data_IF_180865320410
#
_entry.id   IF_180865320410
#
_cell.length_a   1.000
_cell.length_b   1.000
_cell.length_c   1.000
_cell.angle_alpha   90.00
_cell.angle_beta   90.00
_cell.angle_gamma   90.00
#
_symmetry.space_group_name_H-M   'P 1'
#
loop_
_entity.id
_entity.type
_entity.pdbx_description
1 polymer ?
#
# COMPACT_ATOMS: atom_id res chain seq x y z
N UNK A 1 -22.70 -8.93 22.90
CA UNK A 1 -22.15 -9.96 22.06
C UNK A 1 -21.71 -9.28 21.00
N UNK A 2 -20.50 -9.33 21.38
CA UNK A 2 -19.80 -8.22 19.77
C UNK A 2 -19.25 -9.64 18.40
N UNK A 3 -20.39 -9.69 17.24
CA UNK A 3 -19.93 -10.75 16.52
C UNK A 3 -18.63 -10.26 16.02
N UNK A 4 -17.57 -11.10 16.16
CA UNK A 4 -16.06 -10.41 15.53
C UNK A 4 -16.55 -10.08 14.37
N UNK A 5 -15.97 -8.90 13.58
CA UNK A 5 -15.77 -8.27 12.28
C UNK A 5 -15.23 -9.04 11.20
N UNK A 6 -13.83 -9.35 11.86
CA UNK A 6 -13.46 -10.86 10.81
C UNK A 6 -14.69 -11.57 10.57
N UNK A 7 -15.38 -12.07 11.06
CA UNK A 7 -16.68 -12.93 10.32
C UNK A 7 -17.20 -12.52 9.09
N UNK A 8 -17.77 -11.10 9.34
CA UNK A 8 -18.86 -10.37 8.47
C UNK A 8 -18.21 -10.10 7.12
N UNK A 9 -16.65 -9.78 7.23
CA UNK A 9 -16.00 -9.58 6.18
C UNK A 9 -15.97 -11.18 5.12
N UNK A 10 -15.58 -11.90 5.76
CA UNK A 10 -15.39 -13.00 5.12
C UNK A 10 -16.61 -13.63 4.61
N UNK A 11 -17.87 -13.57 5.14
CA UNK A 11 -19.06 -14.01 4.39
C UNK A 11 -19.29 -12.85 3.41
N UNK A 12 -19.37 -11.36 3.09
CA UNK A 12 -19.28 -10.32 2.10
C UNK A 12 -18.19 -10.64 0.75
N UNK A 13 -16.93 -10.87 1.45
CA UNK A 13 -15.76 -11.49 0.48
C UNK A 13 -16.34 -12.97 -0.38
N UNK A 14 -17.16 -13.65 0.42
CA UNK A 14 -17.30 -14.37 -0.61
C UNK A 14 -18.60 -14.53 -1.05
N UNK A 15 -19.18 -13.69 -0.66
CA UNK A 15 -20.50 -12.91 -1.62
C UNK A 15 -20.61 -12.05 -2.59
N UNK A 16 -19.66 -11.50 -2.48
CA UNK A 16 -18.76 -11.24 -3.71
C UNK A 16 -17.99 -11.75 -4.54
N UNK A 17 -17.67 -12.56 -4.50
CA UNK A 17 -16.48 -13.36 -5.57
C UNK A 17 -17.69 -14.19 -6.38
N UNK A 18 -18.95 -14.11 -5.96
CA UNK A 18 -19.97 -14.89 -6.72
C UNK A 18 -21.27 -13.56 -7.55
N UNK A 19 -21.62 -13.17 -6.55
CA UNK A 19 -22.52 -12.03 -7.11
C UNK A 19 -22.22 -10.94 -8.11
N UNK A 20 -20.63 -10.40 -7.86
CA UNK A 20 -20.51 -9.18 -8.73
C UNK A 20 -20.15 -9.68 -9.86
N UNK A 21 -19.61 -11.25 -10.19
CA UNK A 21 -19.11 -12.03 -11.75
C UNK A 21 -20.87 -11.69 -12.49
N UNK A 22 -21.87 -12.64 -11.49
CA UNK A 22 -23.31 -12.45 -12.25
C UNK A 22 -23.50 -11.22 -12.43
N UNK A 23 -23.87 -9.73 -11.59
CA UNK A 23 -23.85 -8.40 -11.99
C UNK A 23 -23.37 -8.18 -13.27
N UNK A 24 -22.04 -7.94 -13.31
CA UNK A 24 -21.37 -8.53 -14.58
C UNK A 24 -21.84 -8.71 -16.13
N UNK A 25 -22.21 -9.72 -15.46
CA UNK A 25 -23.05 -10.81 -16.94
C UNK A 25 -24.11 -10.21 -17.54
N UNK A 26 -25.09 -10.10 -16.65
CA UNK A 26 -26.50 -9.49 -16.57
C UNK A 26 -26.03 -7.69 -17.27
N UNK A 27 -24.90 -7.23 -17.15
CA UNK A 27 -25.08 -5.63 -17.31
C UNK A 27 -24.46 -6.10 -19.00
N UNK A 28 -23.52 -6.97 -19.10
CA UNK A 28 -23.13 -7.58 -20.55
C UNK A 28 -23.93 -8.29 -21.78
N UNK A 29 -25.05 -9.16 -20.77
CA UNK A 29 -26.32 -9.61 -21.54
C UNK A 29 -27.78 -8.82 -22.39
N UNK A 30 -27.83 -7.61 -20.99
CA UNK A 30 -29.00 -6.94 -20.66
C UNK A 30 -29.04 -5.61 -20.99
N UNK A 31 -28.05 -4.80 -20.74
CA UNK A 31 -27.84 -3.83 -21.64
C UNK A 31 -27.30 -2.94 -22.37
N UNK A 32 -27.87 -2.12 -23.37
CA UNK A 32 -27.14 -1.02 -24.17
C UNK A 32 -26.77 0.12 -23.59
N UNK A 33 -25.38 0.62 -23.73
CA UNK A 33 -25.11 1.52 -22.83
C UNK A 33 -24.85 2.94 -24.09
N UNK A 34 -24.58 2.12 -25.24
CA UNK A 34 -24.33 2.80 -26.75
C UNK A 34 -24.78 2.20 -27.78
N UNK A 35 -25.90 2.39 -28.17
CA UNK A 35 -26.50 1.91 -29.26
C UNK A 35 -25.69 1.18 -30.72
N UNK A 36 -24.82 0.58 -30.97
CA UNK A 36 -23.99 0.54 -32.08
C UNK A 36 -22.73 -0.09 -31.92
N UNK A 37 -22.38 -0.20 -30.11
CA UNK A 37 -20.94 -0.17 -29.84
C UNK A 37 -21.16 -0.97 -28.23
N UNK A 38 -21.40 -2.33 -28.66
CA UNK A 38 -21.36 -3.35 -28.13
C UNK A 38 -20.02 -3.56 -26.77
N UNK A 39 -19.07 -3.05 -27.48
CA UNK A 39 -17.72 -3.04 -26.65
C UNK A 39 -17.04 -2.21 -25.30
N UNK A 40 -18.23 -1.20 -25.70
CA UNK A 40 -18.72 -0.06 -24.50
C UNK A 40 -19.39 -0.32 -23.01
N UNK A 41 -20.51 -1.44 -23.84
CA UNK A 41 -21.01 -2.31 -22.42
C UNK A 41 -19.95 -3.30 -21.80
N UNK A 42 -19.04 -4.23 -22.65
CA UNK A 42 -18.34 -4.75 -22.26
C UNK A 42 -17.02 -4.25 -21.15
N UNK A 43 -16.63 -3.35 -21.49
CA UNK A 43 -15.67 -2.14 -20.57
C UNK A 43 -16.55 -1.72 -19.63
N UNK A 44 -17.21 -1.46 -19.47
CA UNK A 44 -17.55 -0.91 -18.28
C UNK A 44 -18.15 -2.48 -17.26
N UNK A 45 -18.55 -3.11 -17.73
CA UNK A 45 -19.16 -3.87 -17.15
C UNK A 45 -17.91 -5.08 -16.43
N UNK A 46 -16.55 -5.18 -17.38
CA UNK A 46 -15.12 -5.22 -16.47
C UNK A 46 -15.06 -4.56 -15.50
N UNK A 47 -14.65 -2.77 -15.87
CA UNK A 47 -14.57 -2.05 -15.03
C UNK A 47 -15.49 -1.86 -13.58
N UNK A 48 -16.77 -1.89 -13.56
CA UNK A 48 -17.43 -2.66 -12.65
C UNK A 48 -17.30 -3.38 -11.37
N UNK A 49 -17.38 -4.75 -12.61
CA UNK A 49 -16.34 -5.73 -11.54
C UNK A 49 -15.43 -5.85 -11.18
N UNK A 50 -14.37 -5.33 -11.54
CA UNK A 50 -12.71 -5.00 -11.21
C UNK A 50 -13.20 -3.81 -10.03
N UNK A 51 -14.16 -2.84 -9.91
CA UNK A 51 -14.36 -1.65 -9.21
C UNK A 51 -14.68 -2.48 -8.19
N UNK A 52 -15.65 -3.20 -7.52
CA UNK A 52 -16.24 -3.88 -6.84
C UNK A 52 -15.52 -4.93 -6.20
N UNK A 53 -14.67 -5.66 -6.78
CA UNK A 53 -13.78 -6.61 -6.26
C UNK A 53 -12.83 -5.84 -5.42
N UNK A 54 -11.87 -4.96 -6.16
CA UNK A 54 -11.36 -3.76 -5.17
C UNK A 54 -11.84 -3.33 -4.04
N UNK A 55 -13.44 -2.78 -3.83
CA UNK A 55 -13.36 -2.32 -2.43
C UNK A 55 -13.84 -3.66 -1.77
N UNK A 56 -14.53 -4.77 -1.88
CA UNK A 56 -14.80 -6.13 -1.21
C UNK A 56 -13.44 -6.89 -0.44
N UNK A 57 -12.88 -6.65 -1.93
CA UNK A 57 -11.54 -7.32 -1.82
C UNK A 57 -11.81 -9.20 -1.51
N UNK A 58 -12.71 -9.46 -2.83
CA UNK A 58 -12.98 -10.26 -2.76
C UNK A 58 -11.96 -11.85 -3.34
N UNK A 59 -10.54 -11.02 -4.17
CA UNK A 59 -9.51 -11.59 -4.46
C UNK A 59 -8.58 -10.46 -4.35
N UNK A 60 -7.26 -11.23 -4.37
CA UNK A 60 -5.97 -10.14 -3.97
C UNK A 60 -5.94 -9.26 -5.37
N UNK A 61 -5.87 -7.93 -5.04
CA UNK A 61 -5.95 -6.67 -5.58
C UNK A 61 -4.61 -6.85 -7.22
N UNK A 62 -4.17 -7.80 -7.02
CA UNK A 62 -2.91 -8.07 -7.81
C UNK A 62 -3.82 -8.87 -9.20
N UNK A 63 -4.84 -9.95 -8.15
CA UNK A 63 -5.19 -10.61 -9.24
C UNK A 63 -6.65 -10.09 -10.08
N UNK A 64 -7.35 -9.25 -9.65
CA UNK A 64 -8.57 -8.36 -9.92
C UNK A 64 -7.67 -7.86 -11.33
N UNK A 65 -6.24 -6.99 -11.14
CA UNK A 65 -5.74 -6.13 -12.00
C UNK A 65 -5.36 -6.91 -13.08
N UNK A 66 -5.04 -8.32 -13.11
CA UNK A 66 -4.93 -8.90 -14.09
C UNK A 66 -6.22 -9.47 -15.12
N UNK A 67 -7.37 -9.22 -14.94
CA UNK A 67 -8.75 -9.57 -15.37
C UNK A 67 -8.35 -8.59 -17.34
N UNK A 68 -8.25 -7.62 -17.28
CA UNK A 68 -8.30 -7.17 -18.81
C UNK A 68 -7.18 -7.95 -19.48
N UNK A 69 -6.41 -8.38 -19.04
CA UNK A 69 -5.36 -9.51 -20.39
C UNK A 69 -6.08 -10.39 -20.72
N UNK A 70 -6.91 -10.97 -20.21
CA UNK A 70 -7.76 -11.98 -20.49
C UNK A 70 -9.00 -11.93 -21.07
N UNK A 71 -9.81 -11.05 -20.21
CA UNK A 71 -11.07 -10.38 -20.98
C UNK A 71 -11.54 -9.57 -21.97
N UNK A 72 -10.57 -8.17 -21.59
CA UNK A 72 -10.73 -7.55 -22.62
C UNK A 72 -10.37 -8.02 -24.58
N UNK A 73 -9.38 -9.25 -24.91
CA UNK A 73 -9.06 -10.07 -25.84
C UNK A 73 -10.28 -10.57 -26.00
N UNK A 74 -11.01 -11.10 -25.02
CA UNK A 74 -12.07 -12.46 -25.38
C UNK A 74 -13.18 -11.68 -25.35
N UNK A 75 -13.68 -10.54 -24.86
CA UNK A 75 -14.97 -9.59 -25.09
C UNK A 75 -14.43 -8.76 -26.47
N UNK A 76 -13.42 -8.44 -27.29
CA UNK A 76 -13.10 -8.03 -28.91
C UNK A 76 -12.99 -6.72 -28.24
N UNK A 77 -12.71 -6.07 -26.74
CA UNK A 77 -12.39 -4.87 -26.84
C UNK A 77 -11.17 -4.25 -27.34
N UNK A 78 -9.67 -4.92 -26.91
CA UNK A 78 -8.82 -5.02 -27.20
C UNK A 78 -7.71 -5.68 -27.63
N UNK A 79 -7.18 -5.96 -28.59
CA UNK A 79 -5.76 -6.88 -28.45
C UNK A 79 -4.93 -7.46 -27.81
N UNK A 80 -4.79 -8.93 -27.83
CA UNK A 80 -3.98 -9.04 -26.70
C UNK A 80 -2.38 -8.64 -26.81
N UNK A 81 -2.14 -7.83 -28.13
CA UNK A 81 -0.65 -7.79 -28.13
C UNK A 81 -0.81 -6.05 -27.29
N UNK A 82 -1.95 -4.98 -27.73
CA UNK A 82 -2.11 -3.78 -26.70
C UNK A 82 -1.98 -4.37 -25.25
N UNK A 83 -2.86 -5.02 -25.25
CA UNK A 83 -3.05 -4.57 -23.70
C UNK A 83 -2.11 -5.33 -22.57
N UNK A 84 -1.10 -6.32 -23.40
CA UNK A 84 0.04 -6.92 -22.59
C UNK A 84 0.87 -5.61 -22.51
N UNK A 85 1.25 -5.37 -23.62
CA UNK A 85 2.20 -3.96 -23.41
C UNK A 85 1.91 -2.90 -22.43
N UNK A 86 0.29 -2.68 -22.08
CA UNK A 86 0.43 -2.05 -20.95
C UNK A 86 1.10 -2.52 -19.87
N UNK A 87 0.75 -3.90 -19.36
CA UNK A 87 1.71 -4.24 -18.16
C UNK A 87 3.21 -4.87 -18.26
N UNK A 88 4.16 -4.29 -19.70
CA UNK A 88 5.05 -4.41 -19.44
C UNK A 88 5.98 -2.82 -20.24
N UNK A 89 6.06 -2.21 -18.91
CA UNK A 89 6.00 -0.54 -18.70
C UNK A 89 7.61 -0.47 -18.47
N UNK A 90 8.24 0.12 -18.38
CA UNK A 90 9.90 0.82 -17.56
C UNK A 90 9.28 1.28 -16.34
N UNK A 91 8.34 1.80 -16.01
CA UNK A 91 7.87 1.92 -14.73
C UNK A 91 7.66 0.34 -13.76
N UNK A 92 7.15 0.00 -14.17
CA UNK A 92 6.81 -2.00 -13.79
C UNK A 92 8.16 -2.05 -13.10
N UNK A 93 9.60 -2.10 -14.53
CA UNK A 93 10.75 -2.29 -14.27
C UNK A 93 11.43 -1.82 -13.13
N UNK A 94 11.51 -0.36 -13.06
CA UNK A 94 12.03 0.54 -12.19
C UNK A 94 11.57 -0.19 -10.58
N UNK A 95 10.03 -0.39 -10.44
CA UNK A 95 9.49 -0.72 -9.24
C UNK A 95 10.06 -1.72 -8.69
N UNK A 96 10.20 -3.05 -9.72
CA UNK A 96 11.05 -4.37 -9.11
C UNK A 96 12.60 -4.43 -8.84
N UNK A 97 12.84 -3.09 -9.83
CA UNK A 97 14.70 -2.39 -9.50
C UNK A 97 14.49 -1.52 -7.85
N UNK A 98 13.61 -0.94 -7.43
CA UNK A 98 13.28 -0.76 -6.50
C UNK A 98 12.90 -1.37 -5.02
N UNK A 99 12.20 -1.95 -5.77
CA UNK A 99 12.43 -3.71 -4.25
C UNK A 99 13.13 -4.46 -4.20
N UNK A 100 13.63 -4.55 -5.39
CA UNK A 100 14.82 -5.25 -5.42
C UNK A 100 16.59 -4.45 -4.41
N UNK A 101 16.28 -3.25 -4.48
CA UNK A 101 17.36 -2.83 -3.71
C UNK A 101 16.99 -2.86 -2.19
N UNK A 102 15.57 -2.66 -2.06
CA UNK A 102 15.10 -2.67 -0.61
C UNK A 102 15.21 -3.87 0.18
N UNK A 103 14.94 -5.31 -0.54
CA UNK A 103 15.70 -5.89 -0.25
C UNK A 103 16.71 -6.71 0.28
N UNK A 104 17.90 -6.32 -0.93
CA UNK A 104 18.99 -6.15 -0.32
C UNK A 104 19.55 -5.22 0.79
N UNK A 105 19.07 -4.01 0.61
CA UNK A 105 19.24 -3.25 2.01
C UNK A 105 18.45 -3.64 3.29
N UNK A 106 17.73 -4.26 3.41
CA UNK A 106 17.16 -5.42 4.60
C UNK A 106 18.11 -6.20 4.66
N UNK A 107 18.26 -7.52 3.87
CA UNK A 107 19.34 -8.27 4.31
C UNK A 107 20.36 -8.28 4.72
N UNK A 108 21.10 -6.71 4.29
CA UNK A 108 22.06 -6.63 5.26
C UNK A 108 22.14 -5.56 5.94
N UNK A 109 20.71 -5.58 6.69
CA UNK A 109 20.57 -4.65 7.92
C UNK A 109 20.76 -3.47 8.05
N UNK A 110 20.90 -2.85 6.61
CA UNK A 110 21.69 -1.50 6.54
C UNK A 110 21.04 -0.51 6.68
N UNK A 111 19.21 -0.25 6.34
CA UNK A 111 18.43 -0.01 6.65
C UNK A 111 18.34 0.54 8.47
N UNK A 112 18.56 -0.55 9.30
CA UNK A 112 18.75 -0.52 10.63
C UNK A 112 20.16 0.17 10.97
N UNK A 113 20.93 -0.13 10.76
CA UNK A 113 22.29 1.14 11.32
C UNK A 113 22.16 2.32 10.79
N UNK A 114 21.36 2.96 9.89
CA UNK A 114 21.53 3.92 9.16
C UNK A 114 19.96 4.61 10.29
N UNK A 115 19.23 4.43 10.56
CA UNK A 115 18.25 4.45 11.40
C UNK A 115 18.88 4.78 13.15
N UNK A 116 19.91 3.75 13.40
CA UNK A 116 20.51 4.00 14.42
C UNK A 116 21.54 5.15 14.87
N UNK A 117 22.38 5.20 13.50
CA UNK A 117 23.29 6.37 13.28
C UNK A 117 22.52 7.92 13.44
N UNK A 118 21.33 7.52 12.91
CA UNK A 118 20.30 9.18 12.66
C UNK A 118 20.64 9.51 14.24
N UNK A 119 19.90 8.35 14.54
CA UNK A 119 18.72 8.60 15.88
C UNK A 119 20.34 8.54 17.46
N UNK A 120 21.30 8.42 17.21
CA UNK A 120 22.69 8.36 17.62
C UNK A 120 23.32 9.89 17.46
N UNK A 121 23.08 10.43 16.59
CA UNK A 121 23.23 11.93 16.20
C UNK A 121 22.21 13.24 16.57
N UNK A 122 20.89 12.62 17.35
CA UNK A 122 20.62 13.36 17.60
C UNK A 122 20.59 12.78 19.40
N UNK A 123 20.52 14.50 19.97
CA UNK A 123 20.33 14.37 21.26
C UNK A 123 19.33 13.33 22.23
N UNK A 124 20.03 13.63 23.53
CA UNK A 124 18.74 12.66 24.25
C UNK A 124 17.94 13.69 24.76
N UNK A 125 17.65 14.82 24.47
CA UNK A 125 15.99 15.40 25.13
C UNK A 125 15.12 14.80 24.19
N UNK A 126 13.73 14.56 25.49
CA UNK A 126 12.68 14.28 24.71
C UNK A 126 12.16 14.68 23.64
N UNK A 127 11.90 16.10 23.02
CA UNK A 127 12.25 16.24 21.82
C UNK A 127 13.00 16.09 20.48
N UNK A 128 14.31 16.05 20.38
CA UNK A 128 15.00 15.55 19.53
C UNK A 128 14.79 14.38 19.77
N UNK A 129 14.77 13.14 20.40
CA UNK A 129 14.76 11.96 20.44
C UNK A 129 13.34 12.12 19.47
N UNK A 130 12.49 12.56 19.53
CA UNK A 130 11.35 12.62 18.61
C UNK A 130 11.30 12.96 17.31
N UNK A 131 12.78 14.30 16.99
CA UNK A 131 12.49 14.61 15.96
C UNK A 131 13.81 13.67 15.23
N UNK A 132 14.33 13.17 16.07
CA UNK A 132 15.17 12.14 15.67
C UNK A 132 14.49 11.12 14.57
N UNK A 133 13.37 10.41 15.66
CA UNK A 133 12.75 9.33 14.80
C UNK A 133 11.81 9.45 13.72
N UNK A 134 11.71 10.76 13.82
CA UNK A 134 10.95 11.42 12.54
C UNK A 134 11.17 11.27 11.33
N UNK A 135 12.57 11.69 11.60
CA UNK A 135 13.53 12.09 10.29
C UNK A 135 13.85 10.34 10.35
N UNK A 136 14.45 9.54 10.72
CA UNK A 136 14.53 8.14 10.25
C UNK A 136 14.13 8.05 9.70
N UNK A 137 12.62 7.95 10.41
CA UNK A 137 11.00 6.97 9.83
C UNK A 137 11.31 7.38 8.42
N UNK A 138 11.05 8.99 8.44
CA UNK A 138 10.79 9.55 6.98
C UNK A 138 12.04 9.53 5.92
N UNK A 139 13.14 9.44 6.11
CA UNK A 139 14.26 8.54 5.12
C UNK A 139 14.02 7.67 5.00
N UNK A 140 13.93 6.22 6.03
CA UNK A 140 13.78 5.27 5.49
C UNK A 140 12.39 4.70 4.71
N UNK A 141 11.41 5.45 4.91
CA UNK A 141 10.49 5.12 3.81
C UNK A 141 10.34 5.70 2.56
N UNK A 142 11.38 6.50 2.50
CA UNK A 142 11.54 7.46 0.99
C UNK A 142 12.02 6.08 0.52
N UNK A 143 12.75 4.76 0.72
CA UNK A 143 13.43 3.52 0.57
C UNK A 143 12.84 2.04 0.38
N UNK A 144 11.85 2.15 1.29
CA UNK A 144 10.97 1.53 1.93
C UNK A 144 9.82 1.33 1.68
N UNK A 145 8.92 0.17 2.03
CA UNK A 145 7.43 0.31 2.25
C UNK A 145 6.85 1.08 3.59
N UNK A 146 6.08 1.87 3.74
CA UNK A 146 5.72 2.63 4.92
C UNK A 146 5.36 1.68 6.13
N UNK A 147 5.12 0.69 5.56
CA UNK A 147 4.51 -0.81 6.77
C UNK A 147 6.01 -1.46 7.07
N UNK A 148 6.66 -1.69 6.09
CA UNK A 148 8.17 -2.23 6.90
C UNK A 148 8.73 -1.17 7.25
N UNK A 149 8.82 -0.02 7.12
CA UNK A 149 9.59 1.17 8.00
C UNK A 149 8.36 1.15 9.61
N UNK A 150 7.50 1.17 9.46
CA UNK A 150 6.77 1.08 11.17
C UNK A 150 7.05 0.25 11.76
N UNK A 151 7.39 -0.97 11.20
CA UNK A 151 7.64 -2.22 11.94
C UNK A 151 9.10 -2.54 12.73
N UNK A 152 9.70 -1.75 11.72
CA UNK A 152 11.06 -1.38 12.13
C UNK A 152 11.55 -0.69 13.38
N UNK A 153 10.84 0.34 13.26
CA UNK A 153 11.15 1.38 13.92
C UNK A 153 10.32 1.09 15.23
N UNK A 154 9.39 0.67 15.75
CA UNK A 154 8.39 0.20 16.82
C UNK A 154 9.26 -0.32 17.68
N UNK A 155 10.20 -1.20 17.43
CA UNK A 155 10.82 -1.96 18.47
C UNK A 155 11.94 -0.85 19.15
N UNK A 156 12.68 -0.14 18.00
CA UNK A 156 14.00 0.85 18.50
C UNK A 156 12.95 1.49 19.55
N UNK A 157 11.59 2.67 19.17
CA UNK A 157 11.08 3.25 19.63
C UNK A 157 10.74 2.72 21.66
N UNK A 158 10.22 1.70 21.30
CA UNK A 158 9.60 0.52 22.35
C UNK A 158 10.92 0.80 23.39
N UNK A 159 11.96 0.12 22.88
CA UNK A 159 13.20 0.34 23.71
C UNK A 159 13.47 1.69 24.58
N UNK A 160 13.63 2.71 23.93
CA UNK A 160 14.06 4.28 24.41
C UNK A 160 12.89 4.36 25.33
N UNK A 161 11.24 4.51 24.99
CA UNK A 161 10.14 4.65 25.79
C UNK A 161 10.22 4.08 26.83
N UNK A 162 10.65 2.63 27.49
CA UNK A 162 10.93 2.11 28.45
C UNK A 162 11.55 2.27 29.17
N UNK A 163 12.93 3.01 28.60
CA UNK A 163 13.86 3.77 29.40
C UNK A 163 13.75 5.29 29.69
N UNK A 164 12.73 5.73 29.27
CA UNK A 164 12.56 7.07 29.41
C UNK A 164 10.82 6.68 30.74
N UNK A 165 10.31 5.47 31.05
CA UNK A 165 9.58 5.50 32.43
C UNK A 165 10.20 5.36 33.31
N UNK A 166 11.69 4.89 33.10
CA UNK A 166 11.98 4.25 34.35
C UNK A 166 12.76 5.75 34.78
N UNK A 167 13.44 6.58 33.89
CA UNK A 167 13.46 8.08 34.34
C UNK A 167 12.62 8.79 34.79
N UNK A 168 11.53 8.88 34.03
CA UNK A 168 10.08 10.04 34.37
C UNK A 168 9.18 9.49 35.16
N UNK A 169 8.64 7.88 35.14
CA UNK A 169 7.53 7.87 35.64
C UNK A 169 6.24 7.71 34.88
N UNK A 170 6.32 6.51 35.07
CA UNK A 170 4.61 5.94 33.81
C UNK A 170 3.36 6.80 33.79
N UNK A 171 3.69 7.70 34.48
CA UNK A 171 1.96 9.00 34.32
C UNK A 171 2.64 9.87 33.08
N UNK A 172 4.01 10.46 33.07
CA UNK A 172 4.04 11.39 32.38
C UNK A 172 4.39 10.76 30.88
N UNK A 173 4.67 9.61 31.22
CA UNK A 173 5.36 8.93 29.68
C UNK A 173 4.25 8.46 28.95
N UNK A 174 3.37 8.37 29.22
CA UNK A 174 2.20 7.47 28.27
C UNK A 174 1.84 8.19 27.56
N UNK A 175 1.65 9.97 27.34
CA UNK A 175 1.12 10.72 26.30
C UNK A 175 2.24 11.10 25.40
N UNK A 176 3.34 10.99 26.21
CA UNK A 176 4.96 10.95 25.16
C UNK A 176 5.03 9.89 23.88
N UNK A 177 4.51 8.52 24.68
CA UNK A 177 4.59 6.86 24.17
C UNK A 177 3.34 8.04 22.87
N UNK A 178 2.80 7.81 22.84
CA UNK A 178 1.12 7.90 22.08
C UNK A 178 1.75 8.93 20.78
N UNK A 179 2.06 10.08 21.45
CA UNK A 179 2.91 11.56 20.46
C UNK A 179 4.02 10.21 19.53
N UNK A 180 4.92 10.02 20.16
CA UNK A 180 6.25 9.48 19.31
C UNK A 180 5.76 8.27 18.30
N UNK A 181 4.57 7.36 18.88
CA UNK A 181 4.02 6.65 17.90
C UNK A 181 3.14 7.27 16.68
N UNK A 182 2.41 8.09 16.77
CA UNK A 182 1.54 8.81 15.42
C UNK A 182 2.44 9.40 14.70
N UNK A 183 3.84 9.96 15.67
CA UNK A 183 5.13 11.03 14.62
C UNK A 183 5.76 9.99 13.64
N UNK A 184 5.93 8.40 14.44
CA UNK A 184 6.10 7.93 13.12
C UNK A 184 5.02 7.85 12.19
N UNK A 185 4.23 7.16 12.31
CA UNK A 185 3.20 7.00 11.50
C UNK A 185 2.97 7.62 10.62
N UNK A 186 2.60 9.06 10.82
CA UNK A 186 3.13 10.48 10.04
C UNK A 186 3.71 10.50 9.10
N UNK A 187 5.34 10.74 9.79
CA UNK A 187 6.65 10.52 9.12
C UNK A 187 6.89 9.22 8.19
N UNK A 188 6.43 8.32 8.18
CA UNK A 188 6.25 7.07 7.62
C UNK A 188 5.83 7.31 6.14
N UNK A 189 4.36 7.84 6.31
CA UNK A 189 3.55 8.35 5.41
C UNK A 189 3.60 9.38 4.51
N UNK A 190 4.43 10.27 4.58
CA UNK A 190 4.99 11.68 4.14
C UNK A 190 6.16 11.37 3.69
N UNK A 191 7.51 10.31 4.32
CA UNK A 191 8.67 9.86 3.62
C UNK A 191 8.19 9.01 2.43
N UNK A 192 7.21 8.42 2.88
CA UNK A 192 6.44 7.39 1.11
C UNK A 192 6.42 8.02 0.19
N UNK A 193 6.19 9.71 0.10
CA UNK A 193 5.21 10.37 -0.73
C UNK A 193 6.76 11.33 -1.65
N UNK A 194 7.75 11.23 -0.91
CA UNK A 194 9.04 11.96 -1.08
C UNK A 194 9.90 11.53 -2.02
N UNK A 195 9.50 10.24 -2.61
CA UNK A 195 10.43 9.81 -3.86
C UNK A 195 9.48 8.53 -4.58
N UNK A 196 9.68 9.04 -5.92
CA UNK A 196 8.96 8.05 -6.88
C UNK A 196 9.03 6.47 -6.18
N UNK A 197 10.38 6.16 -5.82
CA UNK A 197 10.08 4.47 -5.22
C UNK A 197 9.01 4.11 -4.05
N UNK A 198 9.21 5.20 -2.93
CA UNK A 198 8.90 5.13 -2.25
C UNK A 198 7.02 4.78 -1.97
N UNK A 199 6.09 5.40 -2.56
CA UNK A 199 5.00 4.48 -2.91
C UNK A 199 4.52 4.39 -4.19
N UNK A 200 3.49 3.05 -4.30
CA UNK A 200 3.07 2.66 -5.28
C UNK A 200 2.58 4.06 -6.16
N UNK A 201 1.36 5.10 -5.74
CA UNK A 201 0.71 5.99 -6.31
C UNK A 201 1.85 7.15 -7.21
N UNK A 202 3.15 7.39 -6.70
CA UNK A 202 3.88 8.66 -6.60
C UNK A 202 4.32 8.16 -8.22
N UNK A 203 4.55 6.81 -8.91
CA UNK A 203 5.02 6.12 -9.81
C UNK A 203 3.70 6.36 -10.98
N UNK A 204 2.43 5.97 -10.74
CA UNK A 204 1.53 6.21 -11.51
C UNK A 204 1.15 6.78 -12.35
N UNK A 205 1.52 8.39 -11.17
CA UNK A 205 1.45 9.67 -11.84
C UNK A 205 2.09 9.97 -12.94
N UNK A 206 3.13 9.56 -12.67
CA UNK A 206 4.47 9.57 -13.61
C UNK A 206 4.16 9.30 -14.72
N UNK A 207 3.08 8.03 -14.84
CA UNK A 207 2.98 7.14 -16.31
C UNK A 207 1.63 8.11 -17.02
N UNK A 208 1.08 9.00 -16.35
CA UNK A 208 0.19 9.76 -16.62
C UNK A 208 0.42 11.23 -17.20
N UNK A 209 1.23 11.47 -16.34
CA UNK A 209 2.16 12.96 -16.87
C UNK A 209 2.93 12.63 -18.54
#
# INVERSE_FOLDING_TARGET
MIKPVKQKRCYLQKAALILVPVISLLIILFADLDPGNKKVTYAFAIALLMSLWWITEAIPLAATALLPVALFPLFGIVDGKTVSSIYFNHVIFLFIGGFLMALAMERWNLHRRIALKILILFGISPGRILMGFMLATAFLSMWMSNTATAMMILPIALSIIIKLEEDLGKQKTHKYFTGLLLSIAYSASIGGIATLVGTPPNLSFVRIS
#
